data_IF_364086625913
#
_entry.id   IF_364086625913
#
_cell.length_a   1.000
_cell.length_b   1.000
_cell.length_c   1.000
_cell.angle_alpha   90.00
_cell.angle_beta   90.00
_cell.angle_gamma   90.00
#
_symmetry.space_group_name_H-M   'P 1'
#
loop_
_entity.id
_entity.type
_entity.pdbx_description
1 polymer ?
#
# COMPACT_ATOMS: atom_id res chain seq x y z
N UNK A 1 -25.76 7.60 41.29
CA UNK A 1 -24.36 6.40 40.71
C UNK A 1 -24.52 6.39 40.23
N UNK A 2 -25.74 5.94 39.11
CA UNK A 2 -25.27 5.46 37.46
C UNK A 2 -24.51 6.85 36.70
N UNK A 3 -24.88 8.23 36.72
CA UNK A 3 -24.49 9.22 36.03
C UNK A 3 -22.64 9.17 36.26
N UNK A 4 -22.11 8.51 37.59
CA UNK A 4 -20.71 8.90 37.61
C UNK A 4 -19.98 7.58 36.67
N UNK A 5 -20.82 6.47 36.78
CA UNK A 5 -20.30 5.51 36.26
C UNK A 5 -20.39 5.57 34.64
N UNK A 6 -20.98 5.91 34.24
CA UNK A 6 -21.30 6.89 32.91
C UNK A 6 -20.28 7.71 32.52
N UNK A 7 -20.16 8.66 33.11
CA UNK A 7 -19.27 9.37 33.37
C UNK A 7 -17.64 8.49 33.27
N UNK A 8 -17.66 8.09 33.99
CA UNK A 8 -15.89 7.21 33.97
C UNK A 8 -15.97 5.99 32.99
N UNK A 9 -17.04 5.71 32.60
CA UNK A 9 -16.60 4.65 31.60
C UNK A 9 -16.81 5.81 29.93
N UNK A 10 -17.49 6.87 29.85
CA UNK A 10 -17.12 7.44 28.77
C UNK A 10 -15.42 7.95 28.51
N UNK A 11 -14.78 8.57 29.96
CA UNK A 11 -13.28 8.64 30.10
C UNK A 11 -13.10 8.39 29.37
N UNK A 12 -12.90 6.54 30.12
CA UNK A 12 -12.08 5.29 29.68
C UNK A 12 -12.43 4.81 28.39
N UNK A 13 -13.14 5.09 27.17
CA UNK A 13 -13.57 5.22 26.55
C UNK A 13 -12.94 6.56 25.16
N UNK A 14 -13.20 7.21 25.74
CA UNK A 14 -11.64 8.27 25.29
C UNK A 14 -10.36 7.93 25.35
N UNK A 15 -10.07 7.65 26.23
CA UNK A 15 -8.48 7.36 26.82
C UNK A 15 -8.21 6.31 25.45
N UNK A 16 -9.23 5.23 25.47
CA UNK A 16 -8.98 4.12 24.55
C UNK A 16 -8.74 4.39 23.08
N UNK A 17 -9.97 4.88 22.49
CA UNK A 17 -10.01 5.70 21.18
C UNK A 17 -8.57 6.62 21.04
N UNK A 18 -8.35 7.78 21.86
CA UNK A 18 -7.18 8.29 22.03
C UNK A 18 -5.66 7.04 21.57
N UNK A 19 -5.58 5.99 22.20
CA UNK A 19 -4.67 4.91 22.55
C UNK A 19 -4.41 4.18 20.75
N UNK A 20 -5.75 4.10 20.17
CA UNK A 20 -5.53 3.44 18.91
C UNK A 20 -5.54 3.80 18.16
N UNK A 21 -5.94 6.13 18.37
CA UNK A 21 -5.35 6.34 17.05
C UNK A 21 -3.61 6.84 17.07
N UNK A 22 -2.94 6.94 18.10
CA UNK A 22 -1.66 6.99 18.78
C UNK A 22 -0.76 6.07 17.77
N UNK A 23 -1.93 4.91 17.77
CA UNK A 23 -1.01 3.09 17.30
C UNK A 23 -0.85 3.07 15.80
N UNK A 24 -2.29 4.03 15.64
CA UNK A 24 -2.66 3.70 14.17
C UNK A 24 -1.65 4.86 13.68
N UNK A 25 -1.12 5.82 13.87
CA UNK A 25 -0.52 6.47 13.56
C UNK A 25 1.11 6.50 13.81
N UNK A 26 1.47 5.74 14.62
CA UNK A 26 2.64 4.85 14.42
C UNK A 26 3.06 3.96 13.77
N UNK A 27 1.83 3.23 13.23
CA UNK A 27 1.62 2.04 12.86
C UNK A 27 1.99 2.63 11.01
N UNK A 28 1.07 3.76 11.06
CA UNK A 28 1.08 4.70 9.48
C UNK A 28 2.33 5.53 9.15
N UNK A 29 3.20 5.70 10.35
CA UNK A 29 4.77 6.30 10.11
C UNK A 29 5.52 4.99 9.74
N UNK A 30 5.34 3.77 9.53
CA UNK A 30 6.49 2.59 10.29
C UNK A 30 6.04 2.08 8.40
N UNK A 31 4.74 3.02 7.66
CA UNK A 31 4.35 2.36 6.20
C UNK A 31 5.86 2.47 5.34
N UNK A 32 6.39 1.35 5.41
CA UNK A 32 7.18 0.96 3.90
C UNK A 32 6.37 1.71 2.56
N UNK A 33 7.00 3.06 2.04
CA UNK A 33 6.30 3.50 0.41
C UNK A 33 6.31 2.40 -0.22
N UNK A 34 7.68 1.89 -0.64
CA UNK A 34 8.52 1.06 -1.40
C UNK A 34 7.08 0.20 -1.39
N UNK A 35 6.97 -0.89 -0.37
CA UNK A 35 6.16 -1.78 -0.21
C UNK A 35 4.86 -1.85 -0.56
N UNK A 36 4.41 -0.66 -0.11
CA UNK A 36 2.55 -0.59 -0.44
C UNK A 36 2.38 -0.20 -1.86
N UNK A 37 3.65 0.56 -2.40
CA UNK A 37 3.39 1.13 -3.87
C UNK A 37 3.46 -0.34 -4.87
N UNK A 38 4.49 -1.49 -4.09
CA UNK A 38 4.11 -2.79 -5.03
C UNK A 38 3.34 -3.50 -5.03
N UNK A 39 2.32 -3.36 -3.54
CA UNK A 39 1.12 -3.89 -3.87
C UNK A 39 0.06 -3.56 -4.91
N UNK A 40 0.26 -1.90 -4.64
CA UNK A 40 -0.67 -1.36 -5.41
C UNK A 40 -0.58 -1.74 -6.95
N UNK A 41 0.81 -1.61 -7.35
CA UNK A 41 1.36 -1.78 -8.95
C UNK A 41 1.13 -3.25 -9.03
N UNK A 42 1.44 -4.55 -8.10
CA UNK A 42 0.87 -5.47 -8.76
C UNK A 42 -0.16 -5.93 -8.88
N UNK A 43 -1.68 -5.02 -7.99
CA UNK A 43 -2.66 -5.51 -8.31
C UNK A 43 -2.98 -4.39 -9.21
N UNK A 44 -2.56 -3.34 -9.74
CA UNK A 44 -3.10 -2.64 -11.09
C UNK A 44 -2.68 -3.29 -12.57
N UNK A 45 -1.73 -3.94 -12.16
CA UNK A 45 -1.30 -4.52 -13.44
C UNK A 45 -1.78 -5.74 -13.64
N UNK A 46 -2.42 -6.57 -12.49
CA UNK A 46 -3.31 -7.90 -12.42
C UNK A 46 -4.16 -6.93 -13.01
N UNK A 47 -5.17 -6.37 -12.43
CA UNK A 47 -6.79 -6.11 -13.02
C UNK A 47 -6.74 -5.22 -14.37
N UNK A 48 -5.98 -4.64 -14.92
CA UNK A 48 -6.11 -4.13 -16.31
C UNK A 48 -6.48 -5.19 -17.44
N UNK A 49 -7.52 -4.56 -17.61
CA UNK A 49 -7.67 -4.92 -19.27
C UNK A 49 -6.91 -4.66 -20.35
N UNK A 50 -6.40 -5.79 -20.54
CA UNK A 50 -5.14 -5.50 -21.37
C UNK A 50 -5.12 -5.39 -23.08
N UNK A 51 -4.51 -5.04 -24.07
CA UNK A 51 -4.61 -5.05 -24.88
C UNK A 51 -4.20 -6.57 -25.51
N UNK A 52 -4.29 -7.10 -26.94
CA UNK A 52 -3.98 -8.43 -27.67
C UNK A 52 -2.25 -8.00 -27.83
N UNK A 53 -1.70 -6.43 -27.70
CA UNK A 53 -0.56 -6.14 -27.87
C UNK A 53 0.17 -6.86 -26.49
N UNK A 54 -0.24 -6.70 -25.17
CA UNK A 54 0.48 -5.98 -23.83
C UNK A 54 0.46 -4.91 -23.63
N UNK A 55 0.48 -4.23 -24.46
CA UNK A 55 0.95 -2.74 -24.49
C UNK A 55 0.13 -1.73 -23.25
N UNK A 56 -0.66 -2.23 -22.80
CA UNK A 56 -1.49 -1.33 -21.40
C UNK A 56 -0.65 -1.95 -20.38
N UNK A 57 -0.56 -2.97 -19.67
CA UNK A 57 0.55 -3.50 -18.82
C UNK A 57 1.73 -3.28 -18.89
N UNK A 58 2.07 -3.08 -20.23
CA UNK A 58 3.73 -2.65 -20.39
C UNK A 58 4.22 -0.91 -19.81
N UNK A 59 2.93 -0.38 -20.60
CA UNK A 59 2.66 1.55 -20.02
C UNK A 59 2.71 1.23 -18.46
N UNK A 60 1.39 0.92 -17.72
CA UNK A 60 1.56 0.66 -16.08
C UNK A 60 2.70 0.08 -15.75
N UNK A 61 3.49 -0.60 -15.95
CA UNK A 61 4.37 -1.46 -15.50
C UNK A 61 5.76 -0.04 -15.48
N UNK A 62 5.88 0.33 -16.38
CA UNK A 62 6.68 1.34 -16.86
C UNK A 62 6.92 2.86 -15.96
N UNK A 63 5.01 3.05 -15.54
CA UNK A 63 4.34 4.50 -15.12
C UNK A 63 4.52 3.97 -13.85
N UNK A 64 4.47 2.61 -13.32
CA UNK A 64 4.95 2.44 -11.62
C UNK A 64 6.35 2.44 -11.39
N UNK A 65 7.11 1.60 -12.15
CA UNK A 65 8.91 1.71 -11.98
C UNK A 65 9.40 3.28 -11.56
N UNK A 66 9.05 4.16 -12.41
CA UNK A 66 9.74 5.66 -11.57
C UNK A 66 9.58 5.98 -10.66
N UNK A 67 8.12 5.53 -9.86
CA UNK A 67 7.67 5.84 -8.71
C UNK A 67 8.53 4.80 -7.63
N UNK A 68 8.97 3.33 -8.30
CA UNK A 68 9.45 2.65 -7.37
C UNK A 68 10.65 3.21 -7.16
N UNK A 69 11.71 3.49 -8.38
CA UNK A 69 12.55 4.34 -8.07
C UNK A 69 13.01 5.35 -7.31
N UNK A 70 11.85 6.16 -7.29
CA UNK A 70 11.86 7.35 -6.45
C UNK A 70 11.53 7.19 -4.71
N UNK A 71 10.83 5.70 -4.67
CA UNK A 71 10.79 5.19 -3.52
C UNK A 71 11.96 4.19 -2.87
N UNK A 72 12.95 3.96 -3.26
CA UNK A 72 14.09 3.58 -2.97
C UNK A 72 14.28 2.02 -4.07
N UNK A 73 13.56 1.62 -4.57
CA UNK A 73 13.88 0.62 -5.51
C UNK A 73 15.15 0.46 -6.29
N UNK A 74 15.84 -0.31 -6.58
CA UNK A 74 17.05 -0.20 -7.05
C UNK A 74 17.17 -1.64 -8.07
N UNK A 75 16.28 -2.39 -8.53
CA UNK A 75 16.34 -3.40 -9.31
C UNK A 75 16.28 -2.41 -10.83
N UNK A 76 16.56 -3.36 -12.25
CA UNK A 76 15.98 -3.09 -13.87
C UNK A 76 13.96 -3.05 -13.45
N UNK A 77 14.36 -2.29 -14.66
CA UNK A 77 12.82 -2.54 -15.33
C UNK A 77 12.49 -3.99 -15.09
N UNK A 78 12.90 -4.56 -15.88
CA UNK A 78 12.52 -6.16 -16.12
C UNK A 78 12.70 -7.28 -14.69
N UNK A 79 13.12 -6.79 -14.01
CA UNK A 79 13.37 -7.10 -12.31
C UNK A 79 11.49 -6.61 -11.40
N UNK A 80 11.35 -5.30 -11.74
CA UNK A 80 9.85 -4.86 -11.73
C UNK A 80 8.69 -5.11 -12.55
N UNK A 81 8.92 -5.87 -13.51
CA UNK A 81 7.87 -6.08 -14.38
C UNK A 81 7.99 -7.33 -13.43
N UNK A 82 8.60 -8.10 -13.64
CA UNK A 82 8.68 -9.76 -12.61
C UNK A 82 8.18 -9.75 -11.41
N UNK A 83 7.81 -8.90 -10.24
CA UNK A 83 7.54 -8.43 -9.66
C UNK A 83 6.41 -7.84 -9.56
N UNK A 84 5.81 -7.11 -10.35
CA UNK A 84 4.06 -6.95 -10.80
C UNK A 84 3.65 -8.38 -11.34
N UNK A 85 4.23 -9.30 -11.59
CA UNK A 85 3.70 -10.77 -12.45
C UNK A 85 3.95 -10.85 -13.50
N UNK A 86 4.52 -9.91 -14.63
CA UNK A 86 5.00 -10.37 -15.86
C UNK A 86 5.84 -11.49 -16.11
N UNK A 87 4.76 -13.16 -16.35
CA UNK A 87 5.24 -14.11 -16.66
C UNK A 87 6.65 -13.87 -17.67
N UNK A 88 7.58 -13.89 -17.98
CA UNK A 88 8.89 -13.79 -19.22
C UNK A 88 7.99 -14.82 -19.74
N UNK A 89 7.74 -14.46 -21.01
CA UNK A 89 6.98 -15.04 -21.95
C UNK A 89 8.14 -16.05 -22.50
N UNK A 90 8.55 -17.52 -21.99
CA UNK A 90 10.01 -18.57 -22.41
C UNK A 90 9.03 -18.58 -23.83
#
# INVERSE_FOLDING_TARGET
MRAASLQDALERLTTAICDVESELAAMKAEHDPLASHIFVSRRHYRNVTDTKSGKRREMIARLSFNTACELGFRGSLDEWERLMGAVARR
#
